data_IF_748887134674
#
_entry.id   IF_748887134674
#
_cell.length_a   1.000
_cell.length_b   1.000
_cell.length_c   1.000
_cell.angle_alpha   90.00
_cell.angle_beta   90.00
_cell.angle_gamma   90.00
#
_symmetry.space_group_name_H-M   'P 1'
#
loop_
_entity.id
_entity.type
_entity.pdbx_description
1 polymer ?
#
# COMPACT_ATOMS: atom_id res chain seq x y z
N UNK A 1 33.58 0.76 -2.27
CA UNK A 1 31.82 1.08 -1.70
C UNK A 1 31.19 0.04 -2.12
N UNK A 2 30.84 -0.56 -1.06
CA UNK A 2 29.50 -1.47 -1.46
C UNK A 2 28.49 -1.00 -2.06
N UNK A 3 28.28 -1.73 -2.89
CA UNK A 3 26.87 -0.78 -4.05
C UNK A 3 25.89 -1.46 -3.52
N UNK A 4 24.73 -0.76 -3.05
CA UNK A 4 23.09 -0.60 -2.58
C UNK A 4 22.34 -1.19 -3.30
N UNK A 5 22.06 -2.67 -4.02
CA UNK A 5 21.19 -3.02 -4.70
C UNK A 5 19.81 -2.52 -4.05
N UNK A 6 18.61 -2.39 -4.99
CA UNK A 6 17.34 -1.77 -4.94
C UNK A 6 16.62 -2.19 -5.63
N UNK A 7 15.79 -3.49 -5.15
CA UNK A 7 15.43 -4.30 -5.98
C UNK A 7 13.32 -4.20 -5.46
N UNK A 8 12.50 -4.56 -6.63
CA UNK A 8 11.37 -4.22 -6.49
C UNK A 8 10.90 -5.91 -5.80
N UNK A 9 10.59 -5.97 -5.06
CA UNK A 9 9.74 -7.71 -4.62
C UNK A 9 8.97 -8.15 -5.22
N UNK A 10 7.68 -7.52 -5.52
CA UNK A 10 6.66 -7.68 -5.42
C UNK A 10 5.37 -7.19 -5.90
N UNK A 11 4.96 -6.41 -7.56
CA UNK A 11 4.27 -5.04 -7.57
C UNK A 11 3.20 -5.97 -7.24
N UNK A 12 1.86 -5.15 -6.81
CA UNK A 12 0.47 -5.41 -6.83
C UNK A 12 -0.10 -4.26 -7.25
N UNK A 13 -1.59 -4.38 -7.26
CA UNK A 13 -2.34 -3.37 -7.35
C UNK A 13 -4.12 -3.80 -7.59
N UNK A 14 -4.67 -2.73 -7.21
CA UNK A 14 -6.44 -3.28 -7.11
C UNK A 14 -6.71 -2.82 -8.22
N UNK A 15 -8.08 -3.45 -8.18
CA UNK A 15 -9.32 -3.03 -9.48
C UNK A 15 -9.05 -1.26 -9.70
N UNK A 16 -9.32 -0.99 -10.75
CA UNK A 16 -10.10 0.23 -11.20
C UNK A 16 -11.16 -0.13 -10.86
N UNK A 17 -11.76 1.66 -9.78
CA UNK A 17 -13.03 1.96 -9.73
C UNK A 17 -13.22 2.82 -11.02
N UNK A 18 -14.21 2.71 -11.84
CA UNK A 18 -15.06 4.35 -12.36
C UNK A 18 -15.40 4.80 -11.35
N UNK A 19 -15.87 5.99 -11.79
CA UNK A 19 -16.14 7.42 -10.87
C UNK A 19 -17.51 7.22 -10.51
N UNK A 20 -17.92 7.43 -9.22
CA UNK A 20 -18.95 6.76 -8.91
C UNK A 20 -19.91 5.34 -9.30
N UNK A 21 -18.58 4.26 -9.32
CA UNK A 21 -18.69 3.08 -9.70
C UNK A 21 -18.92 2.09 -7.76
N UNK A 22 -18.06 1.03 -8.55
CA UNK A 22 -18.50 0.05 -7.81
C UNK A 22 -17.62 0.28 -5.85
N UNK A 23 -16.07 0.67 -6.47
CA UNK A 23 -15.69 1.18 -5.35
C UNK A 23 -15.39 2.07 -4.67
N UNK A 24 -16.87 3.52 -4.79
CA UNK A 24 -17.07 4.38 -4.36
C UNK A 24 -17.22 4.74 -3.01
N UNK A 25 -17.49 3.30 -2.17
CA UNK A 25 -18.06 3.28 -0.92
C UNK A 25 -16.18 2.91 0.29
N UNK A 26 -15.36 2.47 -0.75
CA UNK A 26 -14.37 1.97 -0.24
C UNK A 26 -13.09 3.05 -0.63
N UNK A 27 -13.03 3.60 0.92
CA UNK A 27 -11.91 4.30 1.45
C UNK A 27 -10.52 4.25 0.73
N UNK A 28 -9.94 5.28 0.51
CA UNK A 28 -8.72 4.76 -0.34
C UNK A 28 -7.39 4.42 0.58
N UNK A 29 -7.86 4.60 1.97
CA UNK A 29 -6.85 3.98 3.13
C UNK A 29 -6.77 2.37 3.09
N UNK A 30 -8.30 2.09 2.61
CA UNK A 30 -8.44 0.80 2.74
C UNK A 30 -7.90 -0.27 2.00
N UNK A 31 -7.92 0.11 0.69
CA UNK A 31 -7.53 -0.04 -0.71
C UNK A 31 -5.85 -0.44 -0.50
N UNK A 32 -5.02 1.02 -0.08
CA UNK A 32 -3.91 0.81 0.76
C UNK A 32 -3.66 -0.35 1.32
N UNK A 33 -4.67 -0.48 2.06
CA UNK A 33 -4.19 -1.60 3.41
C UNK A 33 -4.24 -2.60 2.55
N UNK A 34 -5.07 -3.31 2.03
CA UNK A 34 -5.49 -4.36 1.13
C UNK A 34 -4.11 -4.52 0.21
N UNK A 35 -3.64 -3.60 -0.58
CA UNK A 35 -2.30 -3.68 -1.31
C UNK A 35 -1.22 -4.04 -0.27
N UNK A 36 -0.52 -3.72 0.72
CA UNK A 36 0.37 -4.01 1.67
C UNK A 36 -0.03 -5.43 2.24
N UNK A 37 -0.73 -5.74 2.54
CA UNK A 37 -0.94 -6.95 2.79
C UNK A 37 -1.00 -7.86 1.82
N UNK A 38 -1.61 -7.62 1.05
CA UNK A 38 -1.27 -8.78 -0.57
C UNK A 38 0.42 -8.74 -1.14
N UNK A 39 0.95 -7.29 -1.19
CA UNK A 39 2.44 -7.59 -1.36
C UNK A 39 3.10 -8.03 -0.10
N UNK A 40 3.09 -7.89 1.21
CA UNK A 40 3.46 -8.85 2.26
C UNK A 40 3.62 -10.41 2.00
N UNK A 41 1.97 -11.11 1.86
CA UNK A 41 1.96 -12.31 1.66
C UNK A 41 2.50 -13.18 0.32
N UNK A 42 2.58 -11.94 -0.96
CA UNK A 42 3.18 -12.50 -2.14
C UNK A 42 4.99 -12.48 -1.83
N UNK A 43 5.25 -11.72 -1.47
CA UNK A 43 6.88 -11.38 -1.40
C UNK A 43 7.17 -12.64 -0.25
N UNK A 44 6.87 -12.70 0.64
CA UNK A 44 6.54 -13.53 1.96
C UNK A 44 8.28 -12.92 2.94
N UNK A 45 8.08 -11.77 2.45
CA UNK A 45 8.73 -10.67 3.59
C UNK A 45 8.00 -10.61 5.11
N UNK A 46 8.62 -10.67 6.19
CA UNK A 46 8.16 -11.02 7.64
C UNK A 46 7.95 -9.15 7.77
N UNK A 47 6.15 -8.53 8.29
CA UNK A 47 5.86 -7.69 7.84
C UNK A 47 6.78 -6.51 9.36
N UNK A 48 7.11 -7.21 10.28
CA UNK A 48 8.18 -6.64 11.32
C UNK A 48 9.65 -6.05 11.05
N UNK A 49 9.76 -6.38 9.75
CA UNK A 49 11.04 -6.08 9.17
C UNK A 49 10.96 -4.99 8.19
N UNK A 50 9.45 -4.51 7.94
CA UNK A 50 8.88 -3.43 7.13
C UNK A 50 9.29 -1.82 7.85
N UNK A 51 9.70 -1.21 7.79
CA UNK A 51 10.23 -0.13 8.33
C UNK A 51 9.73 1.37 7.83
N UNK A 52 9.28 1.30 6.72
CA UNK A 52 8.83 2.95 6.15
C UNK A 52 7.93 1.99 4.58
N UNK A 53 6.76 3.18 4.77
CA UNK A 53 6.00 3.02 3.54
C UNK A 53 5.89 4.41 3.09
N UNK A 54 5.30 4.71 1.54
CA UNK A 54 5.24 5.87 0.70
C UNK A 54 3.96 6.10 0.37
N UNK A 55 3.27 6.45 0.28
CA UNK A 55 1.67 6.53 0.05
C UNK A 55 1.42 7.49 -1.19
N UNK A 56 1.25 7.51 -2.07
CA UNK A 56 0.76 8.68 -3.37
C UNK A 56 -0.66 8.96 -2.96
N UNK A 57 -1.43 10.18 -3.02
CA UNK A 57 -2.56 10.34 -2.79
C UNK A 57 -2.87 12.05 -3.39
N UNK A 58 -4.18 12.35 -4.01
CA UNK A 58 -3.78 13.63 -4.65
C UNK A 58 -5.31 14.01 -3.76
N UNK A 59 -6.28 13.75 -3.59
CA UNK A 59 -7.39 14.11 -3.03
C UNK A 59 -7.75 13.42 -1.69
N UNK A 60 -7.09 14.62 -0.77
CA UNK A 60 -7.19 13.53 0.48
C UNK A 60 -8.09 14.26 1.57
N UNK A 61 -8.92 14.73 1.22
CA UNK A 61 -10.37 15.12 2.07
C UNK A 61 -10.68 13.76 2.62
N UNK A 62 -10.53 14.07 3.90
CA UNK A 62 -11.11 12.20 4.84
C UNK A 62 -9.77 11.49 5.17
N UNK A 63 -8.93 11.37 4.30
CA UNK A 63 -8.26 9.86 3.87
C UNK A 63 -7.26 10.36 5.23
N UNK A 64 -7.44 9.50 6.42
CA UNK A 64 -6.34 9.41 7.55
C UNK A 64 -5.25 8.62 7.03
N UNK A 65 -4.23 9.30 6.37
CA UNK A 65 -2.82 8.61 6.03
C UNK A 65 -2.55 7.47 7.26
N UNK A 66 -2.30 6.43 6.94
CA UNK A 66 -1.86 5.23 7.64
C UNK A 66 -0.69 5.11 8.07
N UNK A 67 -0.22 5.86 8.85
CA UNK A 67 1.38 5.77 9.58
C UNK A 67 1.15 5.03 10.62
N UNK A 68 0.17 4.57 11.31
CA UNK A 68 0.09 3.29 12.13
C UNK A 68 1.29 1.95 11.58
N UNK A 69 1.98 2.20 12.46
CA UNK A 69 3.07 0.65 12.49
C UNK A 69 2.11 -0.64 12.44
N UNK A 70 2.68 -1.17 11.54
CA UNK A 70 1.75 -2.99 11.43
C UNK A 70 2.39 -3.64 13.03
N UNK A 71 1.52 -3.67 14.10
CA UNK A 71 2.05 -4.30 15.20
C UNK A 71 1.37 -5.07 15.53
#
# INVERSE_FOLDING_TARGET
MQEREVVFCHPVRTAIGTFNGTLKTTPATELGRCLVRETLRRSRLDPARHRKRCDGNVIQAGNRTLNRRYS
#
